data_IF_116756746572
#
_entry.id   IF_116756746572
#
_cell.length_a   1.000
_cell.length_b   1.000
_cell.length_c   1.000
_cell.angle_alpha   90.00
_cell.angle_beta   90.00
_cell.angle_gamma   90.00
#
_symmetry.space_group_name_H-M   'P 1'
#
loop_
_entity.id
_entity.type
_entity.pdbx_description
1 polymer ?
#
# COMPACT_ATOMS: atom_id res chain seq x y z
N UNK A 1 12.86 -9.58 -11.38
CA UNK A 1 14.18 -8.82 -11.78
C UNK A 1 13.94 -7.42 -12.10
N UNK A 2 14.20 -6.46 -10.95
CA UNK A 2 13.78 -5.31 -11.12
C UNK A 2 14.56 -4.48 -13.04
N UNK A 3 14.24 -3.67 -13.69
CA UNK A 3 14.11 -3.59 -14.91
C UNK A 3 14.99 -2.36 -15.43
N UNK A 4 15.50 -1.76 -13.90
CA UNK A 4 16.88 -0.84 -13.78
C UNK A 4 17.67 -0.79 -12.75
N UNK A 5 18.58 -0.16 -12.53
CA UNK A 5 19.30 -0.48 -11.73
C UNK A 5 19.38 -0.12 -10.38
N UNK A 6 19.17 -0.28 -8.96
CA UNK A 6 18.65 0.09 -7.81
C UNK A 6 19.87 0.47 -6.93
N UNK A 7 21.03 0.72 -7.57
CA UNK A 7 22.58 1.08 -6.70
C UNK A 7 22.21 2.57 -7.04
N UNK A 8 21.52 3.41 -6.21
CA UNK A 8 21.49 5.13 -6.26
C UNK A 8 23.13 5.97 -6.25
N UNK A 9 23.75 6.88 -7.05
CA UNK A 9 24.82 7.47 -6.78
C UNK A 9 24.82 7.86 -5.21
N UNK A 10 25.91 7.44 -4.79
CA UNK A 10 26.44 7.69 -3.09
C UNK A 10 26.51 8.56 -2.86
N UNK A 11 25.34 9.42 -2.91
CA UNK A 11 24.86 11.05 -2.00
C UNK A 11 25.27 11.12 -0.43
N UNK A 12 25.66 12.20 -0.08
CA UNK A 12 25.92 12.58 1.47
C UNK A 12 24.70 11.82 2.42
N UNK A 13 23.41 12.40 1.96
CA UNK A 13 22.54 11.46 2.60
C UNK A 13 22.21 10.62 2.20
N UNK A 14 22.56 9.57 1.54
CA UNK A 14 22.55 8.17 1.22
C UNK A 14 23.32 7.73 1.48
N UNK A 15 24.68 8.02 2.42
CA UNK A 15 25.50 7.99 3.07
C UNK A 15 25.11 7.49 4.46
N UNK A 16 24.72 8.81 4.86
CA UNK A 16 23.94 8.92 6.56
C UNK A 16 22.93 8.22 6.73
N UNK A 17 21.89 8.34 6.45
CA UNK A 17 21.12 7.42 5.94
C UNK A 17 21.09 5.51 6.13
N UNK A 18 21.96 4.95 5.03
CA UNK A 18 22.61 3.65 5.39
C UNK A 18 23.25 3.70 6.28
N UNK A 19 24.21 4.45 6.74
CA UNK A 19 25.10 4.32 8.53
C UNK A 19 23.76 3.70 9.31
N UNK A 20 23.16 5.49 9.88
CA UNK A 20 21.80 4.77 10.48
C UNK A 20 21.20 3.38 10.65
N UNK A 21 20.90 2.91 9.37
CA UNK A 21 19.97 2.13 9.29
C UNK A 21 20.93 0.85 9.62
N UNK A 22 22.06 0.33 9.53
CA UNK A 22 22.62 -0.25 9.25
C UNK A 22 22.78 -0.39 11.08
N UNK A 23 23.43 0.65 11.56
CA UNK A 23 23.49 0.46 12.87
C UNK A 23 22.36 0.41 13.69
N UNK A 24 21.25 0.67 13.22
CA UNK A 24 19.83 0.43 14.32
C UNK A 24 19.08 -1.09 13.90
N UNK A 25 19.88 -1.48 12.44
CA UNK A 25 18.48 -2.33 11.70
C UNK A 25 19.63 -3.98 11.40
N UNK A 26 21.17 -3.64 11.48
CA UNK A 26 21.96 -4.53 11.21
C UNK A 26 21.96 -4.99 9.59
N UNK A 27 21.18 -4.69 8.77
CA UNK A 27 20.35 -4.82 7.12
C UNK A 27 20.30 -3.57 6.58
N UNK A 28 20.88 -3.32 5.27
CA UNK A 28 20.67 -2.52 4.60
C UNK A 28 19.17 -2.81 4.01
N UNK A 29 18.43 -2.01 4.42
CA UNK A 29 16.88 -2.23 4.27
C UNK A 29 16.95 -1.64 2.35
N UNK A 30 17.19 -2.69 1.28
CA UNK A 30 17.19 -2.20 0.00
C UNK A 30 15.29 -1.03 -0.48
N UNK A 31 14.60 -1.11 0.52
CA UNK A 31 13.41 -0.56 0.92
C UNK A 31 13.89 0.94 0.96
N UNK A 32 15.21 1.07 2.01
CA UNK A 32 15.43 2.26 1.69
C UNK A 32 16.34 3.21 0.61
N UNK A 33 17.15 2.24 -0.01
CA UNK A 33 17.48 2.81 -1.14
C UNK A 33 16.87 3.19 -2.31
N UNK A 34 15.41 2.34 -2.12
CA UNK A 34 14.52 2.51 -3.30
C UNK A 34 13.92 3.72 -2.89
N UNK A 35 13.78 4.07 -1.33
CA UNK A 35 12.93 4.99 -0.71
C UNK A 35 13.56 6.67 -0.86
N UNK A 36 14.38 7.12 -1.36
CA UNK A 36 14.90 7.77 -2.11
C UNK A 36 14.20 8.40 -3.19
N UNK A 37 13.30 7.25 -3.51
CA UNK A 37 12.18 7.70 -4.86
C UNK A 37 10.79 6.91 -4.35
N UNK A 38 10.51 7.18 -3.43
CA UNK A 38 8.79 6.50 -2.94
C UNK A 38 8.79 5.10 -2.30
N UNK A 39 8.52 5.35 -0.70
CA UNK A 39 8.30 3.99 -0.45
C UNK A 39 6.35 3.79 -0.33
N UNK A 40 5.72 2.63 -0.49
CA UNK A 40 5.46 2.35 1.05
C UNK A 40 4.52 1.10 1.07
N UNK A 41 4.78 0.03 -0.11
CA UNK A 41 3.77 -1.27 -0.19
C UNK A 41 3.42 -2.01 0.81
N UNK A 42 4.62 -2.06 1.87
CA UNK A 42 5.00 -2.84 3.01
C UNK A 42 4.49 -2.35 4.29
N UNK A 43 4.39 -0.87 4.03
CA UNK A 43 4.17 -0.18 5.49
C UNK A 43 2.86 -0.42 6.06
N UNK A 44 1.37 -0.41 4.83
CA UNK A 44 0.16 -0.61 5.28
C UNK A 44 -0.18 -1.83 5.60
N UNK A 45 0.81 -2.91 5.79
CA UNK A 45 0.47 -4.35 6.26
C UNK A 45 1.35 -3.98 7.76
N UNK A 46 2.39 -3.77 7.70
CA UNK A 46 2.96 -3.25 9.32
C UNK A 46 2.16 -2.06 9.94
N UNK A 47 1.82 -1.39 9.60
CA UNK A 47 0.57 -0.16 10.25
C UNK A 47 -0.34 -0.80 10.70
N UNK A 48 -0.77 -1.44 9.96
CA UNK A 48 -2.11 -2.07 10.49
C UNK A 48 -1.97 -3.21 11.42
N UNK A 49 -0.88 -3.98 11.29
CA UNK A 49 -0.68 -4.84 12.50
C UNK A 49 -0.19 -4.03 13.60
N UNK A 50 0.28 -2.63 13.84
CA UNK A 50 0.37 -1.94 14.92
C UNK A 50 -0.68 -1.10 15.33
N UNK A 51 -1.95 -1.30 14.24
CA UNK A 51 -2.83 -0.37 14.43
C UNK A 51 -4.32 -0.72 15.39
N UNK A 52 -3.89 -2.40 15.88
CA UNK A 52 -5.19 -2.72 16.82
C UNK A 52 -6.04 -3.70 15.54
N UNK A 53 -5.60 -3.51 14.19
CA UNK A 53 -7.17 -4.08 13.05
C UNK A 53 -6.78 -6.04 13.45
N UNK A 54 -7.87 -6.10 13.49
CA UNK A 54 -8.82 -7.96 14.19
C UNK A 54 -7.28 -8.67 12.64
N UNK A 55 -6.97 -9.83 13.28
CA UNK A 55 -6.30 -10.60 12.16
C UNK A 55 -7.15 -11.21 11.54
N UNK A 56 -8.27 -11.75 11.91
CA UNK A 56 -9.32 -12.33 10.99
C UNK A 56 -9.95 -11.49 9.77
N UNK A 57 -10.18 -10.26 10.46
CA UNK A 57 -9.86 -9.06 9.02
C UNK A 57 -9.07 -8.97 8.06
N UNK A 58 -7.94 -9.17 8.45
CA UNK A 58 -6.75 -8.72 7.56
C UNK A 58 -6.07 -10.05 6.78
N UNK A 59 -6.56 -11.30 7.07
CA UNK A 59 -7.23 -12.45 6.45
C UNK A 59 -8.13 -12.43 5.38
N UNK A 60 -9.24 -11.50 5.89
CA UNK A 60 -10.50 -11.78 4.90
C UNK A 60 -10.38 -10.86 3.74
N UNK A 61 -9.71 -9.88 3.68
CA UNK A 61 -9.14 -8.96 2.94
C UNK A 61 -9.09 -9.25 1.37
N UNK A 62 -8.98 -10.33 0.91
CA UNK A 62 -8.41 -10.93 -0.37
C UNK A 62 -9.70 -11.30 -0.78
N UNK A 63 -10.64 -11.82 0.27
CA UNK A 63 -12.42 -12.60 -0.15
C UNK A 63 -13.17 -11.17 0.47
N UNK A 64 -13.49 -10.46 0.34
CA UNK A 64 -13.83 -9.06 1.75
C UNK A 64 -15.08 -9.26 1.17
N UNK A 65 -15.51 -9.44 -0.07
CA UNK A 65 -16.62 -9.15 -1.18
C UNK A 65 -17.69 -10.32 -0.33
N UNK A 66 -17.09 -11.33 -0.29
CA UNK A 66 -18.07 -12.64 0.72
C UNK A 66 -17.50 -12.92 2.18
N UNK A 67 -16.96 -12.01 2.87
CA UNK A 67 -16.33 -12.05 4.02
C UNK A 67 -17.89 -11.31 4.93
N UNK A 68 -18.41 -12.12 6.58
CA UNK A 68 -18.93 -11.06 7.06
C UNK A 68 -18.44 -10.25 7.89
N UNK A 69 -17.17 -10.15 8.30
CA UNK A 69 -16.60 -9.15 9.06
C UNK A 69 -16.78 -7.81 8.59
N UNK A 70 -17.00 -7.32 7.77
CA UNK A 70 -16.99 -6.15 7.26
C UNK A 70 -18.46 -5.02 7.05
N UNK A 71 -18.25 -3.94 7.61
CA UNK A 71 -19.69 -3.45 7.85
C UNK A 71 -19.70 -2.79 6.42
N UNK A 72 -21.26 -2.03 6.38
CA UNK A 72 -21.74 -1.81 4.74
C UNK A 72 -20.60 -0.79 4.50
N UNK A 73 -20.65 0.35 5.62
CA UNK A 73 -19.52 1.21 5.22
C UNK A 73 -17.89 0.69 4.82
N UNK A 74 -17.60 -0.49 5.50
CA UNK A 74 -15.71 -1.15 5.05
C UNK A 74 -16.08 -1.43 3.68
N UNK A 75 -17.27 -1.77 3.41
CA UNK A 75 -17.65 -2.57 2.31
C UNK A 75 -17.46 -1.66 1.10
N UNK A 76 -18.25 -0.58 1.09
CA UNK A 76 -18.19 0.82 0.49
C UNK A 76 -16.57 1.28 0.10
N UNK A 77 -15.84 1.36 0.99
CA UNK A 77 -14.78 1.80 1.05
C UNK A 77 -13.73 1.37 0.58
N UNK A 78 -14.05 -0.40 0.71
CA UNK A 78 -12.57 -1.17 -0.07
C UNK A 78 -13.18 -1.11 -1.56
N UNK A 79 -14.63 -1.32 -1.99
CA UNK A 79 -15.17 -1.29 -3.16
C UNK A 79 -14.18 -0.35 -4.23
N UNK A 80 -14.32 1.15 -3.64
CA UNK A 80 -14.00 2.58 -4.39
C UNK A 80 -12.78 2.31 -4.49
N UNK A 81 -11.50 1.99 -4.29
CA UNK A 81 -10.42 1.76 -5.00
C UNK A 81 -9.95 1.34 -6.36
N UNK A 82 -10.77 -0.05 -5.93
CA UNK A 82 -10.84 -0.66 -7.63
C UNK A 82 -11.54 -0.15 -8.78
N UNK A 83 -12.74 0.11 -8.20
CA UNK A 83 -12.94 1.56 -9.47
C UNK A 83 -11.79 2.37 -10.00
N UNK A 84 -11.62 3.07 -8.27
CA UNK A 84 -10.34 4.15 -9.51
C UNK A 84 -9.53 3.97 -9.97
N UNK A 85 -8.56 3.12 -9.68
CA UNK A 85 -7.40 2.59 -10.29
C UNK A 85 -7.83 1.77 -11.49
N UNK A 86 -8.73 1.60 -11.79
CA UNK A 86 -9.14 0.75 -13.18
C UNK A 86 -8.69 1.58 -14.30
N UNK A 87 -8.44 0.82 -15.45
CA UNK A 87 -7.91 1.89 -16.50
C UNK A 87 -9.34 1.71 -18.20
N UNK A 88 -9.59 2.75 -18.33
CA UNK A 88 -10.40 3.86 -17.84
C UNK A 88 -11.05 3.54 -16.31
N UNK A 89 -10.92 4.70 -15.70
CA UNK A 89 -11.58 4.50 -14.27
C UNK A 89 -12.80 4.72 -14.32
N UNK A 90 -13.52 3.64 -13.06
CA UNK A 90 -15.02 2.75 -13.08
C UNK A 90 -15.94 3.49 -12.03
N UNK A 91 -15.10 4.51 -11.23
CA UNK A 91 -15.41 5.42 -10.21
C UNK A 91 -17.43 5.97 -11.01
N UNK A 92 -18.18 5.71 -9.89
CA UNK A 92 -19.55 6.09 -10.49
C UNK A 92 -20.00 7.21 -9.45
N UNK A 93 -20.82 8.22 -9.78
CA UNK A 93 -21.71 9.42 -9.14
C UNK A 93 -22.69 8.55 -7.86
N UNK A 94 -22.65 7.39 -7.52
CA UNK A 94 -23.46 6.43 -6.80
C UNK A 94 -22.11 5.93 -5.93
N UNK A 95 -21.41 5.73 -6.31
CA UNK A 95 -20.01 5.00 -5.57
C UNK A 95 -19.63 6.28 -4.35
N UNK A 96 -20.00 7.69 -4.73
CA UNK A 96 -19.24 8.34 -3.81
C UNK A 96 -20.66 9.31 -3.38
N UNK A 97 -21.88 8.54 -4.04
CA UNK A 97 -22.95 9.27 -2.90
C UNK A 97 -23.03 8.33 -2.26
N UNK A 98 -22.79 6.98 -2.07
CA UNK A 98 -23.00 6.09 -1.25
C UNK A 98 -21.96 5.87 -0.03
N UNK A 99 -21.05 6.60 -0.23
CA UNK A 99 -19.75 6.89 0.53
C UNK A 99 -20.14 8.09 1.71
N UNK A 100 -20.74 9.46 0.56
CA UNK A 100 -21.30 10.17 1.52
C UNK A 100 -22.44 10.00 2.20
N UNK A 101 -23.02 8.98 2.44
CA UNK A 101 -23.86 8.94 3.49
C UNK A 101 -23.53 8.70 5.14
N UNK A 102 -22.23 8.24 5.20
CA UNK A 102 -21.87 7.84 6.56
C UNK A 102 -20.52 8.54 6.57
N UNK A 103 -19.54 9.37 4.96
CA UNK A 103 -18.67 10.17 5.33
C UNK A 103 -18.90 11.70 5.16
N UNK A 104 -17.91 12.44 5.80
CA UNK A 104 -17.86 13.79 6.04
C UNK A 104 -17.62 14.30 4.48
N UNK A 105 -17.88 15.65 3.85
CA UNK A 105 -17.15 15.75 2.74
C UNK A 105 -15.91 15.96 2.15
N UNK A 106 -14.78 16.07 3.36
CA UNK A 106 -13.89 15.93 3.75
C UNK A 106 -13.08 14.39 3.04
N UNK A 107 -13.78 13.44 3.74
CA UNK A 107 -13.20 12.31 4.11
C UNK A 107 -12.75 11.48 2.60
N UNK A 108 -14.32 11.17 1.41
CA UNK A 108 -14.18 10.55 0.57
C UNK A 108 -12.49 11.46 -0.38
N UNK A 109 -12.22 12.65 -0.45
CA UNK A 109 -11.30 13.48 -1.03
C UNK A 109 -9.81 12.76 -0.42
N UNK A 110 -9.84 12.88 1.25
CA UNK A 110 -8.81 12.09 1.29
C UNK A 110 -8.10 10.82 1.01
N UNK A 111 -10.04 9.71 1.12
CA UNK A 111 -9.64 8.60 0.41
C UNK A 111 -9.05 8.39 -1.22
N UNK A 112 -9.73 9.55 -2.52
CA UNK A 112 -9.37 9.37 -3.14
C UNK A 112 -7.73 9.65 -3.10
N UNK A 113 -7.24 10.75 -2.32
CA UNK A 113 -5.93 11.11 -2.27
C UNK A 113 -5.04 9.66 -2.21
N UNK A 114 -5.49 9.16 -1.15
CA UNK A 114 -4.93 8.13 -0.96
C UNK A 114 -4.69 7.33 -1.68
N UNK A 115 -6.09 6.70 -1.95
CA UNK A 115 -5.77 5.86 -3.35
C UNK A 115 -4.93 6.00 -4.89
N UNK A 116 -5.17 7.13 -5.08
CA UNK A 116 -4.12 7.82 -6.12
C UNK A 116 -2.60 8.03 -5.61
N UNK A 117 -2.06 8.21 -4.38
CA UNK A 117 -0.97 8.19 -4.06
C UNK A 117 -0.28 6.55 -4.59
N UNK A 118 -1.05 5.79 -3.58
CA UNK A 118 -0.56 4.17 -3.51
C UNK A 118 -0.84 3.26 -4.46
N UNK A 119 -1.84 4.14 -6.22
CA UNK A 119 -1.79 3.29 -7.07
C UNK A 119 -0.34 4.06 -8.34
N UNK A 120 -0.15 5.36 -8.05
CA UNK A 120 1.20 5.74 -8.57
C UNK A 120 1.94 5.26 -8.17
N UNK A 121 2.38 4.68 -6.77
CA UNK A 121 3.78 3.84 -6.38
C UNK A 121 3.57 2.85 -7.38
N UNK A 122 2.65 1.85 -7.38
CA UNK A 122 1.98 0.49 -7.89
C UNK A 122 2.77 0.39 -9.12
N UNK A 123 1.79 1.66 -9.68
CA UNK A 123 2.13 1.92 -11.36
C UNK A 123 3.93 1.97 -11.68
N UNK A 124 4.75 2.82 -10.79
CA UNK A 124 6.07 2.70 -10.41
C UNK A 124 6.61 1.85 -10.22
N UNK A 125 6.15 1.05 -9.42
CA UNK A 125 6.94 -0.54 -8.86
C UNK A 125 6.71 -1.46 -10.23
N UNK A 126 5.40 -1.41 -10.41
CA UNK A 126 5.66 -2.55 -12.25
C UNK A 126 6.36 -1.48 -13.15
N UNK A 127 6.30 -0.95 -13.35
CA UNK A 127 7.07 -0.21 -14.73
C UNK A 127 8.49 -0.12 -14.59
N UNK A 128 8.96 -0.65 -13.44
CA UNK A 128 10.44 -0.68 -13.06
C UNK A 128 10.35 -1.98 -12.61
N UNK A 129 9.21 -2.97 -12.97
CA UNK A 129 9.89 -4.16 -12.81
C UNK A 129 10.42 -4.76 -11.11
N UNK A 130 9.93 -3.91 -10.12
CA UNK A 130 10.10 -4.13 -9.01
C UNK A 130 9.04 -5.12 -8.27
N UNK A 131 10.04 -6.37 -7.86
CA UNK A 131 9.26 -7.42 -7.14
C UNK A 131 9.01 -7.31 -5.77
N UNK A 132 8.46 -7.94 -4.62
CA UNK A 132 8.38 -7.84 -3.31
C UNK A 132 9.52 -8.37 -3.18
N UNK A 133 10.46 -8.04 -1.97
CA UNK A 133 11.51 -7.98 -1.29
C UNK A 133 11.64 -9.61 -0.21
N UNK A 134 10.85 -10.38 -0.88
CA UNK A 134 11.14 -11.73 -0.07
C UNK A 134 10.12 -11.40 1.15
N UNK A 135 9.35 -10.35 1.28
CA UNK A 135 8.83 -10.41 2.98
C UNK A 135 7.86 -11.60 2.59
N UNK A 136 7.02 -11.70 1.35
CA UNK A 136 6.24 -13.19 1.71
C UNK A 136 6.71 -14.40 2.18
N UNK A 137 8.22 -14.80 1.81
CA UNK A 137 8.66 -15.39 2.33
C UNK A 137 8.66 -15.79 4.03
N UNK A 138 8.75 -15.12 4.41
CA UNK A 138 8.40 -14.29 5.91
C UNK A 138 6.57 -14.59 6.36
N UNK A 139 6.35 -14.39 5.83
CA UNK A 139 4.46 -14.05 5.86
C UNK A 139 3.92 -14.97 6.20
N UNK A 140 3.37 -15.67 7.25
CA UNK A 140 2.01 -16.72 7.51
C UNK A 140 0.96 -16.62 6.81
N UNK A 141 0.57 -15.54 5.83
CA UNK A 141 -0.65 -15.36 5.38
C UNK A 141 -0.50 -16.14 3.94
N UNK A 142 -1.21 -17.29 3.55
CA UNK A 142 -1.25 -17.56 2.14
C UNK A 142 -1.56 -16.97 1.55
N UNK A 143 -0.78 -17.17 0.12
CA UNK A 143 -0.77 -16.75 -1.08
C UNK A 143 -2.17 -17.28 -1.46
N UNK A 144 -2.87 -16.00 -2.13
CA UNK A 144 -3.94 -16.59 -3.31
C UNK A 144 -3.88 -17.44 -4.70
#
# INVERSE_FOLDING_TARGET
MARISLAPKPTLGYRLVRFVLRRRYGVMLDPVAAAAHQPWGDFGYWASHHAGVDPAELRAVTHWRDSDLYSALERRVMAYPGAMTATPPEVTDQMVAELRVDLRDAEPVELTATVALEDLRNRNNAALGLTGQGFKDRCEVPAP
#
